data_IF_959801016535
#
_entry.id   IF_959801016535
#
_cell.length_a   1.000
_cell.length_b   1.000
_cell.length_c   1.000
_cell.angle_alpha   90.00
_cell.angle_beta   90.00
_cell.angle_gamma   90.00
#
_symmetry.space_group_name_H-M   'P 1'
#
loop_
_entity.id
_entity.type
_entity.pdbx_description
1 polymer ?
#
# COMPACT_ATOMS: atom_id res chain seq x y z
N UNK A 1 0.02 37.74 2.78
CA UNK A 1 0.41 36.23 3.40
C UNK A 1 -1.11 35.12 3.57
N UNK A 2 -2.40 35.51 3.54
CA UNK A 2 -3.59 34.61 3.69
C UNK A 2 -3.44 33.73 2.19
N UNK A 3 -3.23 34.22 0.98
CA UNK A 3 -3.24 33.79 -0.19
C UNK A 3 -1.92 33.08 -0.80
N UNK A 4 -0.69 32.70 0.03
CA UNK A 4 0.65 32.03 -0.67
C UNK A 4 0.20 31.03 0.15
N UNK A 5 -0.22 30.77 1.29
CA UNK A 5 -0.29 29.58 2.19
C UNK A 5 -1.53 28.86 1.47
N UNK A 6 -2.49 29.38 0.83
CA UNK A 6 -3.50 28.30 0.02
C UNK A 6 -3.22 27.94 -1.11
N UNK A 7 -1.52 28.69 -2.26
CA UNK A 7 -1.26 28.26 -2.83
C UNK A 7 0.01 26.52 -2.68
N UNK A 8 0.32 26.99 -1.15
CA UNK A 8 1.57 26.24 -0.88
C UNK A 8 0.76 25.14 0.10
N UNK A 9 -0.51 24.94 0.37
CA UNK A 9 -0.97 23.96 1.16
C UNK A 9 -1.68 23.23 -0.20
N UNK A 10 -2.11 23.37 -1.51
CA UNK A 10 -2.82 22.86 -2.50
C UNK A 10 -1.55 22.67 -3.28
N UNK A 11 -0.33 23.08 -3.44
CA UNK A 11 0.35 22.00 -3.79
C UNK A 11 1.29 21.05 -3.18
N UNK A 12 1.45 21.27 -1.60
CA UNK A 12 1.49 20.11 -0.61
C UNK A 12 0.31 18.88 -1.25
N UNK A 13 -0.55 19.21 -1.08
CA UNK A 13 -2.35 18.45 -1.52
C UNK A 13 -1.87 17.79 -2.59
N UNK A 14 -1.09 18.08 -3.57
CA UNK A 14 -0.82 17.55 -5.19
C UNK A 14 0.29 17.05 -4.72
N UNK A 15 1.57 16.98 -4.16
CA UNK A 15 2.27 16.60 -4.17
C UNK A 15 2.14 14.90 -3.04
N UNK A 16 1.60 15.18 -2.08
CA UNK A 16 0.83 14.20 -1.27
C UNK A 16 -0.09 12.87 -2.05
N UNK A 17 -1.04 13.26 -3.10
CA UNK A 17 -1.57 12.87 -3.88
C UNK A 17 -0.75 12.15 -4.87
N UNK A 18 0.00 12.39 -5.54
CA UNK A 18 1.56 11.98 -6.32
C UNK A 18 2.02 10.55 -5.83
N UNK A 19 2.55 11.14 -4.55
CA UNK A 19 3.54 10.25 -3.60
C UNK A 19 2.25 8.99 -3.37
N UNK A 20 1.15 9.50 -3.10
CA UNK A 20 0.10 8.31 -2.72
C UNK A 20 0.20 7.22 -4.11
N UNK A 21 -0.51 8.14 -5.00
CA UNK A 21 -0.44 7.39 -6.13
C UNK A 21 0.97 6.41 -6.68
N UNK A 22 2.04 6.98 -6.50
CA UNK A 22 3.63 6.15 -6.66
C UNK A 22 3.46 4.63 -5.66
N UNK A 23 3.47 5.10 -4.58
CA UNK A 23 3.12 3.85 -3.48
C UNK A 23 2.21 2.67 -3.88
N UNK A 24 1.51 2.85 -4.81
CA UNK A 24 0.32 1.85 -5.35
C UNK A 24 1.12 1.17 -6.51
N UNK A 25 1.44 2.90 -7.65
CA UNK A 25 2.13 2.42 -9.25
C UNK A 25 2.99 1.69 -8.53
N UNK A 26 3.83 1.70 -8.07
CA UNK A 26 5.44 1.17 -7.62
C UNK A 26 5.16 -0.56 -7.38
N UNK A 27 4.67 -0.99 -6.90
CA UNK A 27 3.97 -2.56 -5.97
C UNK A 27 3.61 -2.75 -7.63
N UNK A 28 2.49 -2.67 -7.92
CA UNK A 28 1.83 -2.98 -9.10
C UNK A 28 2.74 -2.87 -10.62
N UNK A 29 3.46 -2.02 -10.87
CA UNK A 29 4.64 -2.28 -11.48
C UNK A 29 5.72 -3.16 -11.28
N UNK A 30 5.94 -3.48 -10.09
CA UNK A 30 7.03 -4.65 -10.01
C UNK A 30 6.63 -5.89 -10.02
N UNK A 31 4.75 -6.28 -9.72
CA UNK A 31 3.95 -7.78 -9.71
C UNK A 31 4.25 -7.79 -11.52
N UNK A 32 4.17 -6.51 -12.35
CA UNK A 32 3.66 -6.95 -13.58
C UNK A 32 5.17 -7.36 -14.32
N UNK A 33 5.99 -6.46 -13.53
CA UNK A 33 7.14 -6.88 -14.14
C UNK A 33 8.13 -8.49 -14.01
N UNK A 34 7.74 -8.48 -12.31
CA UNK A 34 7.95 -9.64 -12.28
C UNK A 34 7.24 -11.02 -12.83
N UNK A 35 6.26 -10.87 -13.01
CA UNK A 35 5.17 -11.63 -14.10
C UNK A 35 5.62 -11.95 -15.47
N UNK A 36 5.93 -10.85 -16.25
CA UNK A 36 6.73 -10.85 -17.19
C UNK A 36 7.94 -11.72 -17.71
N UNK A 37 8.84 -11.51 -16.56
CA UNK A 37 10.12 -12.03 -16.51
C UNK A 37 10.01 -13.38 -15.96
N UNK A 38 9.06 -13.99 -15.34
CA UNK A 38 8.82 -15.42 -14.74
C UNK A 38 8.43 -15.94 -16.37
N UNK A 39 7.23 -14.92 -17.30
CA UNK A 39 6.54 -15.63 -18.28
C UNK A 39 7.86 -16.07 -19.46
N UNK A 40 8.77 -15.24 -19.28
CA UNK A 40 9.95 -15.35 -20.42
C UNK A 40 11.19 -16.43 -19.52
N UNK A 41 11.13 -16.41 -18.72
CA UNK A 41 11.75 -17.79 -17.62
C UNK A 41 11.22 -18.81 -18.48
N UNK A 42 9.77 -19.02 -18.25
CA UNK A 42 9.28 -20.10 -18.59
C UNK A 42 9.39 -20.36 -19.63
N UNK A 43 9.03 -19.82 -21.14
CA UNK A 43 9.08 -19.85 -22.20
C UNK A 43 10.72 -20.25 -22.74
N UNK A 44 11.86 -19.43 -21.90
CA UNK A 44 13.48 -20.06 -22.17
C UNK A 44 13.34 -21.19 -21.49
N UNK A 45 12.98 -21.86 -20.74
CA UNK A 45 13.27 -23.08 -19.93
C UNK A 45 12.08 -24.43 -20.66
N UNK A 46 11.29 -23.98 -21.51
CA UNK A 46 10.69 -24.69 -22.59
C UNK A 46 11.52 -24.66 -23.74
N UNK A 47 11.69 -24.14 -24.22
CA UNK A 47 12.30 -23.72 -25.85
C UNK A 47 14.13 -24.62 -25.54
N UNK A 48 14.61 -24.48 -23.71
CA UNK A 48 15.73 -25.57 -23.82
C UNK A 48 15.75 -26.83 -23.74
N UNK A 49 14.42 -27.19 -24.02
CA UNK A 49 14.13 -28.48 -23.87
C UNK A 49 14.45 -29.19 -21.79
N UNK A 50 14.63 -28.18 -20.93
CA UNK A 50 14.56 -28.23 -19.48
C UNK A 50 13.41 -30.18 -19.17
N UNK A 51 12.28 -30.09 -20.02
CA UNK A 51 11.23 -30.89 -19.78
C UNK A 51 11.84 -32.51 -20.07
N UNK A 52 13.09 -32.52 -21.29
CA UNK A 52 13.66 -33.64 -21.56
C UNK A 52 14.66 -33.98 -21.35
N UNK A 53 15.25 -33.00 -20.63
CA UNK A 53 16.55 -33.46 -20.10
C UNK A 53 16.87 -33.66 -18.78
N UNK A 54 15.74 -33.10 -17.61
CA UNK A 54 15.34 -33.46 -16.63
C UNK A 54 14.07 -33.52 -16.26
N UNK A 55 13.37 -34.50 -15.91
CA UNK A 55 12.25 -35.34 -15.94
C UNK A 55 11.21 -34.30 -14.53
N UNK A 56 12.23 -33.87 -13.63
CA UNK A 56 11.34 -33.42 -12.62
C UNK A 56 10.44 -32.15 -13.71
N UNK A 57 10.81 -31.64 -14.11
CA UNK A 57 10.26 -30.19 -15.12
C UNK A 57 9.41 -30.53 -16.13
N UNK A 58 9.42 -31.86 -16.58
CA UNK A 58 7.94 -32.20 -17.24
C UNK A 58 6.67 -31.93 -16.70
N UNK A 59 6.31 -32.17 -15.09
CA UNK A 59 5.05 -31.87 -14.37
C UNK A 59 4.92 -30.41 -14.89
N UNK A 60 5.89 -29.50 -14.73
CA UNK A 60 6.05 -28.30 -14.52
C UNK A 60 5.75 -27.20 -15.84
N UNK A 61 6.54 -27.56 -17.21
CA UNK A 61 6.28 -27.47 -18.06
C UNK A 61 5.46 -27.80 -19.01
N UNK A 62 4.61 -28.78 -18.74
CA UNK A 62 3.59 -29.56 -20.20
C UNK A 62 2.63 -29.92 -18.83
N UNK A 63 2.21 -29.16 -17.92
CA UNK A 63 0.51 -29.30 -16.95
C UNK A 63 0.42 -27.51 -17.43
N UNK A 64 -1.08 -26.92 -17.09
CA UNK A 64 -1.21 -25.91 -17.20
C UNK A 64 -0.67 -25.61 -15.77
N UNK A 65 -1.41 -26.41 -14.47
CA UNK A 65 -1.44 -26.60 -13.15
C UNK A 65 0.24 -26.45 -13.38
N UNK A 66 1.61 -26.66 -13.92
CA UNK A 66 2.84 -26.56 -13.13
C UNK A 66 2.74 -24.88 -14.03
N UNK A 67 2.30 -24.52 -15.48
CA UNK A 67 2.57 -23.35 -15.14
C UNK A 67 2.36 -22.51 -14.48
N UNK A 68 0.75 -22.45 -14.14
CA UNK A 68 0.56 -21.43 -12.94
C UNK A 68 1.51 -21.59 -11.83
N UNK A 69 1.39 -22.80 -11.21
CA UNK A 69 2.36 -22.69 -9.49
C UNK A 69 3.67 -21.97 -10.33
N UNK A 70 4.18 -22.21 -11.62
CA UNK A 70 5.83 -21.96 -11.77
C UNK A 70 5.84 -20.04 -12.03
N UNK A 71 5.09 -19.68 -12.08
CA UNK A 71 4.74 -18.30 -12.34
C UNK A 71 4.42 -17.24 -11.16
N UNK A 72 2.99 -18.41 -10.22
CA UNK A 72 2.70 -17.48 -9.23
C UNK A 72 3.92 -17.72 -7.81
N UNK A 73 4.61 -18.57 -7.82
CA UNK A 73 6.21 -19.16 -6.91
C UNK A 73 7.28 -17.86 -7.42
N UNK A 74 6.99 -18.18 -8.23
CA UNK A 74 8.08 -16.36 -8.82
C UNK A 74 7.40 -14.83 -8.72
N UNK A 75 6.27 -14.93 -8.40
CA UNK A 75 5.78 -13.99 -7.96
C UNK A 75 5.49 -13.61 -6.45
N UNK A 76 5.07 -15.05 -5.18
CA UNK A 76 5.76 -15.25 -4.02
C UNK A 76 6.98 -14.54 -3.25
N UNK A 77 7.98 -14.71 -4.45
CA UNK A 77 9.53 -14.24 -4.09
C UNK A 77 9.31 -12.89 -3.66
N UNK A 78 8.62 -12.05 -3.90
CA UNK A 78 8.75 -10.70 -4.16
C UNK A 78 7.89 -10.46 -2.59
N UNK A 79 7.15 -11.34 -2.40
CA UNK A 79 6.33 -10.78 -0.72
C UNK A 79 7.12 -10.09 0.21
N UNK A 80 8.63 -10.57 0.40
CA UNK A 80 9.53 -8.74 1.32
C UNK A 80 9.38 -7.45 0.65
N UNK A 81 9.10 -7.38 -0.73
CA UNK A 81 8.77 -5.79 -0.85
C UNK A 81 7.47 -5.57 -0.75
N UNK A 82 6.45 -6.18 -0.60
CA UNK A 82 5.18 -6.40 -0.08
C UNK A 82 5.19 -5.82 1.40
N UNK A 83 5.71 -6.25 2.35
CA UNK A 83 5.95 -6.21 3.75
C UNK A 83 5.87 -4.42 4.56
N UNK A 84 6.76 -3.76 3.49
CA UNK A 84 6.74 -2.73 3.77
C UNK A 84 4.95 -1.94 3.62
N UNK A 85 4.71 -2.23 2.54
CA UNK A 85 3.33 -1.72 2.32
C UNK A 85 2.13 -2.13 2.88
N UNK A 86 2.07 -3.08 3.18
CA UNK A 86 1.32 -3.67 4.26
C UNK A 86 0.97 -2.99 5.36
N UNK A 87 2.54 -2.78 6.09
CA UNK A 87 2.46 -2.31 7.23
C UNK A 87 1.97 -0.56 7.07
N UNK A 88 2.73 0.07 6.26
CA UNK A 88 1.88 1.45 6.11
C UNK A 88 0.54 1.33 5.73
N UNK A 89 -0.22 0.56 5.16
CA UNK A 89 -1.99 0.47 5.38
C UNK A 89 -2.09 0.10 6.45
N UNK A 90 -1.52 -1.09 6.97
CA UNK A 90 -2.03 -1.41 8.34
C UNK A 90 -2.03 -0.16 9.52
N UNK A 91 -0.81 0.34 9.46
CA UNK A 91 -0.88 1.64 10.30
C UNK A 91 -1.95 2.77 10.24
N UNK A 92 -1.94 3.20 8.96
CA UNK A 92 -3.06 4.25 8.02
C UNK A 92 -4.34 3.94 9.11
N UNK A 93 -4.66 2.67 8.65
CA UNK A 93 -5.74 2.49 9.23
C UNK A 93 -5.67 2.61 10.59
N UNK A 94 -4.80 2.11 11.79
CA UNK A 94 -5.25 2.45 12.93
C UNK A 94 -5.24 3.37 13.53
N UNK A 95 -4.50 4.25 12.58
CA UNK A 95 -4.45 5.78 13.07
C UNK A 95 -5.87 6.75 12.62
N UNK A 96 -6.42 6.04 11.14
CA UNK A 96 -7.54 6.44 10.93
C UNK A 96 -9.13 5.83 12.08
N UNK A 97 -9.02 4.83 12.77
CA UNK A 97 -9.94 4.49 13.90
C UNK A 97 -9.38 5.23 15.35
N UNK A 98 -8.12 5.50 15.63
CA UNK A 98 -8.16 6.42 16.70
C UNK A 98 -8.21 7.69 16.87
N UNK A 99 -8.01 8.33 15.15
CA UNK A 99 -8.61 9.71 15.34
C UNK A 99 -10.10 9.98 15.31
N UNK A 100 -10.60 8.98 14.91
CA UNK A 100 -12.62 8.92 15.00
C UNK A 100 -12.95 8.74 17.18
N UNK A 101 -12.04 7.80 17.26
CA UNK A 101 -12.58 7.61 18.44
C UNK A 101 -12.32 8.92 19.61
N UNK A 102 -10.65 9.63 18.93
CA UNK A 102 -10.58 11.19 19.76
C UNK A 102 -11.76 12.29 19.03
N UNK A 103 -12.30 12.01 18.35
CA UNK A 103 -13.76 12.93 17.91
C UNK A 103 -14.62 12.60 18.32
N UNK A 104 -15.16 11.50 18.57
CA UNK A 104 -16.00 11.09 19.22
C UNK A 104 -15.89 11.36 20.74
N UNK A 105 -14.44 11.02 21.00
CA UNK A 105 -14.59 11.42 22.56
C UNK A 105 -14.46 12.74 23.19
N UNK A 106 -14.36 13.48 22.71
CA UNK A 106 -14.94 15.37 22.25
C UNK A 106 -15.71 15.49 22.02
N UNK A 107 -16.30 14.68 21.15
CA UNK A 107 -18.24 15.11 21.39
C UNK A 107 -18.70 14.82 22.40
N UNK A 108 -18.36 13.34 22.87
CA UNK A 108 -19.00 12.98 24.43
C UNK A 108 -18.59 14.11 25.28
N UNK A 109 -17.61 14.51 25.63
CA UNK A 109 -16.99 15.11 26.49
C UNK A 109 -17.58 16.73 26.17
N UNK A 110 -18.24 17.42 25.34
CA UNK A 110 -18.49 18.36 25.01
C UNK A 110 -20.23 18.48 25.53
N UNK A 111 -20.70 17.29 24.62
CA UNK A 111 -22.00 17.41 25.65
C UNK A 111 -22.26 16.96 26.67
N UNK A 112 -21.17 16.59 27.93
CA UNK A 112 -21.44 15.93 29.10
C UNK A 112 -21.12 17.22 29.57
N UNK A 113 -20.48 18.23 29.07
CA UNK A 113 -20.23 19.70 29.86
C UNK A 113 -19.75 20.35 28.80
N UNK A 114 -20.80 21.56 28.04
CA UNK A 114 -20.50 22.04 26.86
C UNK A 114 -19.85 23.02 27.43
N UNK A 115 -20.00 24.01 28.70
CA UNK A 115 -19.48 25.22 29.49
C UNK A 115 -17.89 25.30 29.52
N UNK A 116 -17.39 24.00 30.17
CA UNK A 116 -15.88 24.05 30.31
C UNK A 116 -14.98 24.00 28.96
N UNK A 117 -15.50 23.10 27.84
CA UNK A 117 -14.70 23.50 26.75
C UNK A 117 -14.54 25.13 26.59
N UNK A 118 -15.60 25.93 26.31
CA UNK A 118 -15.76 27.02 26.39
C UNK A 118 -14.79 28.13 26.93
N UNK A 119 -14.94 27.72 28.52
CA UNK A 119 -13.79 28.01 29.35
C UNK A 119 -12.41 28.13 28.97
N UNK A 120 -12.06 26.70 28.57
CA UNK A 120 -10.69 26.20 28.32
C UNK A 120 -10.44 26.85 27.03
N UNK A 121 -11.36 27.60 26.28
CA UNK A 121 -11.19 27.82 24.73
C UNK A 121 -10.80 29.54 25.02
N UNK A 122 -11.70 30.49 26.10
CA UNK A 122 -11.65 31.41 26.17
C UNK A 122 -10.14 31.57 27.11
N UNK A 123 -9.73 30.70 27.89
CA UNK A 123 -8.54 30.98 28.94
C UNK A 123 -7.47 30.81 28.29
N UNK A 124 -7.51 30.00 26.81
CA UNK A 124 -6.55 29.82 25.97
C UNK A 124 -6.44 31.18 24.79
N UNK A 125 -7.40 31.82 24.75
CA UNK A 125 -7.45 33.10 23.16
C UNK A 125 -6.32 34.25 24.47
N UNK A 126 -6.91 34.12 25.63
CA UNK A 126 -6.27 35.52 26.34
C UNK A 126 -4.99 35.38 27.11
N UNK A 127 -4.07 34.33 26.51
CA UNK A 127 -2.89 34.01 26.60
C UNK A 127 -1.77 34.71 25.32
#
# INVERSE_FOLDING_TARGET
MRKHNKVLLLLSVILLLFVFNLQFVIPAFYVVCGFVLYVILFCWAKAKGLDTQHPAWDPILNTPKGMLYFILSGSILWAPVFIPFVIAQRQKWRSSKEGKNEWLYMWVQYFKNPTKLHRDWFDNFYQ
#
